data_IF_319481053303
#
_entry.id   IF_319481053303
#
_cell.length_a   1.000
_cell.length_b   1.000
_cell.length_c   1.000
_cell.angle_alpha   90.00
_cell.angle_beta   90.00
_cell.angle_gamma   90.00
#
_symmetry.space_group_name_H-M   'P 1'
#
loop_
_entity.id
_entity.type
_entity.pdbx_description
1 polymer ?
#
# COMPACT_ATOMS: atom_id res chain seq x y z
N UNK A 1 -6.90 45.69 -65.00
CA UNK A 1 -8.47 45.41 -65.80
C UNK A 1 -7.99 43.83 -65.86
N UNK A 2 -8.72 42.76 -64.65
CA UNK A 2 -9.44 41.61 -64.88
C UNK A 2 -8.29 40.57 -65.10
N UNK A 3 -8.04 39.21 -64.29
CA UNK A 3 -8.99 39.31 -63.31
C UNK A 3 -8.73 37.92 -61.86
N UNK A 4 -8.57 37.81 -60.74
CA UNK A 4 -9.00 36.36 -60.44
C UNK A 4 -7.96 34.94 -60.40
N UNK A 5 -7.37 34.70 -59.74
CA UNK A 5 -7.82 33.30 -59.03
C UNK A 5 -7.76 32.83 -57.94
N UNK A 6 -8.26 32.71 -56.92
CA UNK A 6 -7.88 32.11 -55.65
C UNK A 6 -7.84 30.57 -56.35
N UNK A 7 -7.20 29.51 -56.16
CA UNK A 7 -7.64 27.87 -55.95
C UNK A 7 -7.42 27.55 -54.86
N UNK A 8 -8.80 26.79 -54.51
CA UNK A 8 -9.02 25.69 -53.50
C UNK A 8 -8.11 24.28 -53.67
N UNK A 9 -7.60 24.24 -52.39
CA UNK A 9 -7.93 22.06 -52.40
C UNK A 9 -7.65 22.28 -51.03
N UNK A 10 -8.49 21.65 -50.59
CA UNK A 10 -8.64 20.96 -49.34
C UNK A 10 -8.14 19.38 -49.58
N UNK A 11 -7.46 18.90 -49.10
CA UNK A 11 -6.67 17.53 -48.87
C UNK A 11 -6.56 17.18 -47.53
N UNK A 12 -7.69 16.51 -46.67
CA UNK A 12 -6.96 15.12 -46.03
C UNK A 12 -6.26 15.93 -44.47
N UNK A 13 -7.20 15.69 -43.76
CA UNK A 13 -7.37 14.95 -42.33
C UNK A 13 -7.35 13.58 -42.80
N UNK A 14 -7.00 13.25 -41.57
CA UNK A 14 -6.86 11.33 -41.50
C UNK A 14 -5.58 10.60 -42.12
N UNK A 15 -4.63 10.97 -41.42
CA UNK A 15 -3.60 10.02 -40.94
C UNK A 15 -2.96 10.60 -39.66
N UNK A 16 -2.62 10.01 -38.38
CA UNK A 16 -3.08 8.98 -37.67
C UNK A 16 -3.47 9.21 -36.30
N UNK A 17 -4.38 8.95 -36.39
CA UNK A 17 -5.14 8.99 -34.73
C UNK A 17 -5.14 7.55 -34.08
N UNK A 18 -3.89 6.94 -34.67
CA UNK A 18 -3.94 5.44 -34.29
C UNK A 18 -2.75 5.02 -33.17
N UNK A 19 -2.19 6.28 -32.66
CA UNK A 19 -1.14 5.86 -31.97
C UNK A 19 -1.43 5.87 -30.64
N UNK A 20 -2.60 6.36 -30.10
CA UNK A 20 -2.82 6.14 -28.71
C UNK A 20 -3.49 4.57 -28.21
N UNK A 21 -3.90 3.38 -29.13
CA UNK A 21 -3.92 2.24 -28.68
C UNK A 21 -3.33 1.33 -28.15
N UNK A 22 -2.06 2.06 -27.87
CA UNK A 22 -0.59 0.97 -27.03
C UNK A 22 -0.08 1.55 -25.93
N UNK A 23 -0.87 2.79 -25.25
CA UNK A 23 -0.74 2.52 -23.73
C UNK A 23 -0.90 1.59 -22.98
N UNK A 24 -0.07 1.08 -23.12
CA UNK A 24 0.02 -0.52 -21.99
C UNK A 24 0.01 -0.28 -20.85
N UNK A 25 -1.00 -0.72 -20.04
CA UNK A 25 -1.52 -0.22 -18.69
C UNK A 25 -0.67 -1.23 -17.83
N UNK A 26 0.68 -0.79 -18.18
CA UNK A 26 1.49 -1.51 -17.24
C UNK A 26 1.35 -0.60 -15.58
N UNK A 27 1.29 -1.51 -14.36
CA UNK A 27 0.62 -0.92 -12.71
C UNK A 27 1.80 0.24 -12.65
N UNK A 28 1.03 1.19 -12.25
CA UNK A 28 2.57 2.32 -11.73
C UNK A 28 3.36 1.93 -10.22
N UNK A 29 4.37 1.65 -10.30
CA UNK A 29 5.01 1.25 -9.14
C UNK A 29 5.67 1.92 -8.17
N UNK A 30 5.60 2.09 -7.52
CA UNK A 30 5.98 3.69 -5.98
C UNK A 30 6.79 2.33 -4.97
N UNK A 31 8.00 2.85 -4.83
CA UNK A 31 9.15 2.15 -3.76
C UNK A 31 8.75 2.92 -2.56
N UNK A 32 8.33 2.32 -1.49
CA UNK A 32 8.20 2.68 -0.27
C UNK A 32 9.36 2.64 1.21
N UNK A 33 9.60 3.36 1.51
CA UNK A 33 10.69 3.38 2.56
C UNK A 33 10.04 2.03 3.75
N UNK A 34 11.29 2.12 4.29
CA UNK A 34 11.40 1.01 5.31
C UNK A 34 10.75 1.36 6.36
N UNK A 35 9.78 0.26 6.54
CA UNK A 35 8.22 0.52 7.83
C UNK A 35 8.49 -0.26 9.07
N UNK A 36 8.76 -0.01 10.52
CA UNK A 36 8.94 -0.97 11.28
C UNK A 36 7.87 -0.43 12.49
N UNK A 37 6.78 -1.51 12.51
CA UNK A 37 5.34 -1.61 13.46
C UNK A 37 6.41 -1.89 14.82
N UNK A 38 5.82 -1.52 15.81
CA UNK A 38 5.83 -2.02 16.91
C UNK A 38 5.00 -3.24 16.94
N UNK A 39 5.80 -4.39 17.69
CA UNK A 39 4.79 -5.56 18.07
C UNK A 39 3.95 -5.49 19.39
N UNK A 40 2.67 -5.64 20.05
CA UNK A 40 2.71 -6.21 20.95
C UNK A 40 1.25 -7.06 20.79
N UNK A 41 1.84 -8.24 21.30
CA UNK A 41 0.95 -9.70 21.94
C UNK A 41 -0.37 -9.42 22.48
N UNK A 42 -0.80 -8.37 23.23
CA UNK A 42 -1.63 -7.66 24.24
C UNK A 42 -3.36 -7.86 23.46
N UNK A 43 -3.75 -8.57 23.39
CA UNK A 43 -4.84 -9.43 22.95
C UNK A 43 -5.66 -8.17 22.40
N UNK A 44 -6.00 -7.82 21.29
CA UNK A 44 -6.78 -6.89 20.53
C UNK A 44 -6.29 -5.14 20.49
N UNK A 45 -5.28 -5.19 20.95
CA UNK A 45 -4.51 -3.93 20.15
C UNK A 45 -3.90 -3.78 18.41
N UNK A 46 -4.05 -2.62 17.90
CA UNK A 46 -3.34 -2.18 16.44
C UNK A 46 -1.83 -1.87 17.19
N UNK A 47 -0.74 -1.85 16.72
CA UNK A 47 0.14 -1.05 16.92
C UNK A 47 0.46 -0.09 15.45
N UNK A 48 0.94 1.14 15.29
CA UNK A 48 0.98 1.45 14.42
C UNK A 48 2.42 2.25 14.21
N UNK A 49 3.37 2.04 13.25
CA UNK A 49 4.45 2.89 13.08
C UNK A 49 4.64 3.96 13.30
N UNK A 50 5.72 4.56 13.54
CA UNK A 50 5.77 6.39 13.84
C UNK A 50 5.90 7.17 13.11
N UNK A 51 6.00 6.74 12.18
CA UNK A 51 6.03 8.01 11.38
C UNK A 51 4.94 7.63 10.36
N UNK A 52 4.32 8.61 9.38
CA UNK A 52 3.24 8.10 8.09
C UNK A 52 4.26 8.37 7.02
N UNK A 53 3.97 7.21 6.09
CA UNK A 53 3.97 6.90 5.13
C UNK A 53 3.59 8.36 4.08
N UNK A 54 4.47 8.98 3.16
CA UNK A 54 3.66 10.19 2.59
C UNK A 54 3.88 10.26 1.02
N UNK A 55 4.57 9.06 0.58
CA UNK A 55 4.69 8.66 -0.65
C UNK A 55 2.98 8.45 -1.40
N UNK A 56 2.61 9.65 -1.99
CA UNK A 56 1.19 9.85 -2.57
C UNK A 56 1.27 9.35 -4.14
N UNK A 57 0.66 8.08 -3.61
CA UNK A 57 -0.07 7.89 -5.91
C UNK A 57 -0.94 8.57 -6.64
N UNK A 58 -0.90 8.02 -7.56
CA UNK A 58 -1.83 9.02 -8.81
C UNK A 58 -3.37 8.84 -8.48
N UNK A 59 -4.11 10.08 -8.27
CA UNK A 59 -5.49 9.20 -7.73
C UNK A 59 -6.18 8.65 -8.41
N UNK A 60 -7.18 7.70 -8.57
CA UNK A 60 -8.02 7.48 -9.25
C UNK A 60 -7.88 5.97 -10.11
N UNK A 61 -6.56 5.21 -9.00
CA UNK A 61 -6.91 4.03 -9.45
C UNK A 61 -8.37 3.03 -8.31
N UNK A 62 -8.51 1.76 -8.86
CA UNK A 62 -9.19 0.99 -8.85
C UNK A 62 -8.66 -0.06 -7.73
N UNK A 63 -7.44 -0.43 -7.66
CA UNK A 63 -6.80 -1.09 -6.74
C UNK A 63 -5.36 -1.03 -6.29
N UNK A 64 -4.64 -1.28 -5.51
CA UNK A 64 -3.57 -1.46 -5.01
C UNK A 64 -2.96 -2.69 -4.28
N UNK A 65 -1.90 -2.93 -4.57
CA UNK A 65 -1.21 -4.05 -4.02
C UNK A 65 0.23 -3.87 -3.68
N UNK A 66 0.48 -3.71 -1.82
CA UNK A 66 1.65 -3.70 -1.17
C UNK A 66 2.27 -5.06 -1.17
N UNK A 67 3.88 -4.86 -2.28
CA UNK A 67 4.57 -6.09 -1.62
C UNK A 67 5.86 -5.32 -0.80
N UNK A 68 6.23 -6.47 0.30
CA UNK A 68 7.53 -6.02 1.22
C UNK A 68 7.88 -7.57 1.58
N UNK A 69 9.16 -7.10 1.78
CA UNK A 69 10.16 -8.18 2.79
C UNK A 69 9.53 -7.83 4.19
N UNK A 70 8.82 -8.56 5.09
CA UNK A 70 8.59 -8.93 6.35
C UNK A 70 9.38 -9.90 7.48
N UNK A 71 10.09 -8.98 8.27
CA UNK A 71 10.37 -9.83 9.22
C UNK A 71 10.04 -9.75 10.39
N UNK A 72 9.57 -10.86 11.58
CA UNK A 72 9.32 -10.60 12.78
C UNK A 72 10.51 -11.06 13.56
N UNK A 73 10.43 -10.06 14.37
CA UNK A 73 11.28 -10.20 15.92
C UNK A 73 10.95 -10.37 16.95
N UNK A 74 10.59 -10.80 17.61
CA UNK A 74 10.85 -11.55 19.09
C UNK A 74 11.28 -11.98 20.14
N UNK A 75 11.82 -12.28 21.27
CA UNK A 75 12.42 -12.90 21.82
C UNK A 75 11.76 -13.82 22.41
N UNK A 76 10.35 -14.90 22.05
CA UNK A 76 10.03 -15.87 21.91
C UNK A 76 10.80 -16.76 20.62
N UNK A 77 10.38 -17.72 20.23
CA UNK A 77 10.58 -18.64 19.40
C UNK A 77 9.32 -19.34 18.44
N UNK A 78 8.17 -18.60 18.89
CA UNK A 78 6.60 -18.79 18.28
C UNK A 78 6.12 -17.71 17.41
N UNK A 79 5.49 -18.78 15.97
CA UNK A 79 5.33 -18.01 14.70
C UNK A 79 3.75 -16.92 15.62
N UNK A 80 4.07 -15.83 15.37
CA UNK A 80 2.71 -14.89 14.59
C UNK A 80 1.73 -15.11 14.16
N UNK A 81 0.45 -14.14 14.13
CA UNK A 81 -0.46 -13.92 13.58
C UNK A 81 -0.42 -12.85 13.14
N UNK A 82 -0.34 -11.72 12.19
CA UNK A 82 -0.30 -10.94 11.61
C UNK A 82 -1.71 -10.34 10.81
N UNK A 83 -2.12 -9.19 11.57
CA UNK A 83 -3.56 -8.74 10.34
C UNK A 83 -3.00 -6.98 10.60
N UNK A 84 -2.64 -6.71 8.74
CA UNK A 84 -2.05 -5.09 8.77
C UNK A 84 -3.18 -4.33 8.79
N UNK A 85 -3.18 -2.98 9.21
CA UNK A 85 -4.44 -2.35 8.75
C UNK A 85 -4.00 -1.25 8.47
N UNK A 86 -4.46 -0.04 7.91
CA UNK A 86 -3.85 1.47 7.66
C UNK A 86 -5.29 2.13 8.34
N UNK A 87 -4.54 3.47 8.65
CA UNK A 87 -5.32 4.84 8.53
C UNK A 87 -5.08 6.16 8.14
N UNK A 88 -5.46 7.17 8.07
CA UNK A 88 -5.10 8.59 7.84
C UNK A 88 -5.14 9.08 9.00
N UNK A 89 -6.04 9.68 9.95
CA UNK A 89 -5.58 9.64 11.20
C UNK A 89 -4.09 9.24 12.09
N UNK A 90 -3.21 10.30 12.73
CA UNK A 90 -1.98 9.93 13.72
C UNK A 90 -3.01 9.16 14.62
N UNK A 91 -2.75 8.01 15.12
CA UNK A 91 -2.98 7.02 15.89
C UNK A 91 -2.52 8.31 17.52
N UNK A 92 -2.93 8.14 18.92
CA UNK A 92 -3.11 8.51 20.15
C UNK A 92 -1.75 8.48 20.90
N UNK A 93 -1.51 7.28 20.17
CA UNK A 93 -0.65 6.17 21.07
C UNK A 93 0.13 5.35 20.36
N UNK A 94 1.36 4.67 20.19
CA UNK A 94 1.93 3.59 19.36
C UNK A 94 1.17 2.84 19.50
N UNK A 95 0.11 2.05 20.20
CA UNK A 95 -0.58 0.93 20.12
C UNK A 95 -2.26 1.40 20.81
N UNK A 96 -3.35 1.15 19.92
CA UNK A 96 -4.13 1.54 20.31
C UNK A 96 -5.17 0.53 19.96
N UNK A 97 -6.65 0.39 20.40
CA UNK A 97 -7.59 -0.25 20.43
C UNK A 97 -8.32 0.20 19.16
N UNK A 98 -8.89 -1.11 18.46
CA UNK A 98 -9.40 -1.37 17.16
C UNK A 98 -10.42 0.48 17.09
N UNK A 99 -10.40 1.24 16.21
CA UNK A 99 -11.62 2.18 16.23
C UNK A 99 -12.12 1.82 14.38
N UNK A 100 -13.12 2.49 13.90
CA UNK A 100 -14.03 2.84 13.16
C UNK A 100 -12.77 3.63 11.63
N UNK A 101 -11.44 3.78 12.53
CA UNK A 101 -10.58 4.92 11.54
C UNK A 101 -9.68 3.55 10.84
N UNK A 102 -9.73 2.80 11.41
CA UNK A 102 -8.72 1.26 11.15
C UNK A 102 -9.19 0.41 10.34
N UNK A 103 -8.84 1.00 8.69
CA UNK A 103 -9.31 -0.33 7.43
C UNK A 103 -8.14 -1.55 7.61
N UNK A 104 -8.83 -2.50 7.76
CA UNK A 104 -8.30 -3.66 7.47
C UNK A 104 -7.36 -4.11 6.08
N UNK A 105 -5.81 -4.38 6.15
CA UNK A 105 -5.36 -4.72 4.52
C UNK A 105 -4.72 -5.64 4.37
N UNK A 106 -5.05 -6.84 4.95
CA UNK A 106 -4.80 -8.13 4.41
C UNK A 106 -5.38 -8.81 5.28
N UNK A 107 -5.36 -9.70 4.89
CA UNK A 107 -6.13 -11.49 5.37
C UNK A 107 -5.30 -11.71 6.49
N UNK A 108 -4.72 -12.38 7.41
CA UNK A 108 -3.49 -13.00 8.44
C UNK A 108 -3.23 -13.52 8.05
N UNK A 109 -1.85 -13.27 8.02
CA UNK A 109 -0.37 -13.15 7.62
C UNK A 109 0.21 -13.84 8.73
N UNK A 110 0.82 -15.44 8.71
CA UNK A 110 1.75 -16.11 10.00
C UNK A 110 2.65 -15.56 9.38
N UNK A 111 3.76 -15.17 10.74
CA UNK A 111 5.28 -14.86 10.42
C UNK A 111 5.87 -15.50 11.77
N UNK A 112 7.02 -16.09 10.74
CA UNK A 112 8.20 -16.95 11.91
C UNK A 112 8.94 -16.02 12.50
N UNK A 113 9.70 -15.91 13.94
CA UNK A 113 10.41 -15.13 14.47
C UNK A 113 11.85 -15.42 13.63
N UNK A 114 12.72 -13.97 13.26
CA UNK A 114 13.81 -14.12 12.59
C UNK A 114 14.19 -14.39 10.43
N UNK A 115 12.90 -14.82 10.47
CA UNK A 115 12.49 -15.59 9.05
C UNK A 115 11.81 -14.05 8.34
N UNK A 116 12.76 -13.92 7.46
CA UNK A 116 12.40 -12.75 6.14
C UNK A 116 11.37 -12.92 5.16
N UNK A 117 10.29 -12.89 5.35
CA UNK A 117 9.23 -13.89 4.16
C UNK A 117 8.47 -12.64 3.42
N UNK A 118 8.13 -12.87 2.04
CA UNK A 118 7.39 -11.63 0.72
C UNK A 118 6.06 -11.94 0.99
N UNK A 119 5.81 -10.12 1.75
CA UNK A 119 4.01 -10.32 1.93
C UNK A 119 3.17 -9.62 1.18
N UNK A 120 2.15 -9.69 1.22
CA UNK A 120 1.14 -9.32 0.09
C UNK A 120 0.15 -8.26 0.73
N UNK A 121 -0.52 -6.86 0.76
CA UNK A 121 -1.03 -6.23 1.84
C UNK A 121 -1.62 -5.92 0.71
N UNK A 122 -3.38 -5.17 0.56
CA UNK A 122 -4.38 -5.20 -0.43
C UNK A 122 -4.93 -6.48 -1.09
N UNK A 123 -4.42 -6.89 -1.60
CA UNK A 123 -4.55 -8.35 -2.65
C UNK A 123 -6.41 -8.49 -2.68
N UNK A 124 -7.02 -9.54 -3.22
CA UNK A 124 -8.35 -9.75 -3.76
C UNK A 124 -9.12 -8.77 -2.45
N UNK A 125 -9.27 -8.77 -1.34
CA UNK A 125 -10.05 -8.47 -0.77
C UNK A 125 -9.67 -7.13 0.04
N UNK A 126 -8.57 -6.33 -0.21
CA UNK A 126 -8.37 -5.26 0.42
C UNK A 126 -7.93 -3.81 -0.37
N UNK A 127 -7.55 -4.58 -1.82
CA UNK A 127 -6.65 -3.57 -2.31
C UNK A 127 -7.77 -2.61 -3.10
N UNK A 128 -8.85 -2.21 -2.66
CA UNK A 128 -9.58 -1.21 -2.73
C UNK A 128 -9.34 -0.09 -1.42
N UNK A 129 -9.33 -0.99 -0.38
CA UNK A 129 -9.16 -0.09 0.63
C UNK A 129 -8.09 0.53 0.82
N UNK A 130 -6.63 -0.55 0.05
CA UNK A 130 -4.86 -0.01 0.35
C UNK A 130 -5.45 1.49 -0.94
N UNK A 131 -5.69 1.05 -2.04
CA UNK A 131 -6.00 2.43 -3.08
C UNK A 131 -6.53 3.43 -2.63
N UNK A 132 -7.28 3.44 -1.53
CA UNK A 132 -8.19 4.43 -0.99
C UNK A 132 -7.29 5.46 -0.09
N UNK A 133 -6.34 4.34 0.59
CA UNK A 133 -5.27 4.65 1.70
C UNK A 133 -4.22 5.87 1.49
N UNK A 134 -3.83 4.85 0.13
CA UNK A 134 -2.37 5.08 -0.40
C UNK A 134 -2.87 6.44 -1.22
N UNK A 135 -3.81 7.35 -1.93
CA UNK A 135 -4.54 8.15 -2.44
C UNK A 135 -4.40 9.46 -1.77
N UNK A 136 -4.31 9.29 -0.30
CA UNK A 136 -4.36 9.87 0.75
C UNK A 136 -2.57 10.66 0.64
N UNK A 137 -2.57 11.99 0.90
CA UNK A 137 -1.53 12.70 0.79
C UNK A 137 -0.10 12.44 1.90
N UNK A 138 -1.03 11.64 3.09
CA UNK A 138 -0.19 10.99 4.29
C UNK A 138 -1.10 9.64 4.36
N UNK A 139 -0.49 8.60 5.38
CA UNK A 139 -1.09 7.32 6.06
C UNK A 139 -0.19 7.16 6.86
N UNK A 140 -0.78 6.03 7.65
CA UNK A 140 -0.32 5.51 8.83
C UNK A 140 -0.02 3.58 8.69
N UNK A 141 0.58 3.05 8.42
CA UNK A 141 0.57 1.29 8.73
C UNK A 141 0.82 0.72 10.24
N UNK A 142 -0.10 0.03 10.89
CA UNK A 142 0.11 -0.62 11.68
C UNK A 142 -0.43 -1.87 11.76
N UNK A 143 -0.08 -2.68 13.08
CA UNK A 143 -0.31 -4.11 12.62
C UNK A 143 -0.50 -4.68 13.67
N UNK A 144 -2.07 -5.40 14.22
CA UNK A 144 -2.03 -6.38 15.23
C UNK A 144 -1.30 -7.59 15.37
N UNK A 145 -1.24 -8.49 16.34
CA UNK A 145 -0.18 -9.38 16.55
C UNK A 145 -1.47 -10.73 17.54
N UNK A 146 -1.28 -11.85 17.01
CA UNK A 146 -2.43 -12.64 17.92
C UNK A 146 -1.45 -14.18 17.60
N UNK A 147 -0.85 -14.56 19.06
CA UNK A 147 0.52 -15.31 18.91
C UNK A 147 1.51 -14.84 19.30
N UNK A 148 2.49 -15.68 19.82
CA UNK A 148 3.84 -14.91 20.38
C UNK A 148 3.52 -15.34 21.55
N UNK A 149 4.96 -14.84 22.60
CA UNK A 149 4.82 -15.04 23.56
C UNK A 149 4.58 -13.71 24.59
N UNK A 150 3.18 -14.27 25.24
CA UNK A 150 2.78 -12.96 26.37
C UNK A 150 3.37 -12.11 27.13
N UNK A 151 4.78 -12.14 26.89
CA UNK A 151 5.57 -10.94 27.79
C UNK A 151 6.48 -10.41 27.33
N UNK A 152 7.18 -10.50 26.46
CA UNK A 152 8.29 -9.58 25.50
C UNK A 152 7.92 -8.82 25.31
N UNK A 153 8.81 -7.72 25.44
CA UNK A 153 8.44 -5.92 25.51
C UNK A 153 9.27 -6.01 24.18
N UNK A 154 9.97 -6.85 23.51
CA UNK A 154 10.51 -6.42 22.57
C UNK A 154 10.37 -7.11 21.15
N UNK A 155 9.13 -6.75 20.35
CA UNK A 155 8.51 -7.36 19.61
C UNK A 155 8.40 -6.26 18.09
N UNK A 156 8.62 -6.83 17.17
CA UNK A 156 8.78 -5.62 15.60
C UNK A 156 8.02 -6.09 14.23
N UNK A 157 7.59 -5.40 13.63
CA UNK A 157 7.46 -6.14 12.38
C UNK A 157 8.32 -5.08 11.40
N UNK A 158 9.17 -5.26 10.76
CA UNK A 158 10.30 -4.85 9.97
C UNK A 158 9.68 -5.16 8.14
N UNK A 159 9.09 -4.44 7.35
CA UNK A 159 8.65 -4.00 6.59
C UNK A 159 9.68 -3.17 5.66
N UNK A 160 10.88 -4.28 4.50
CA UNK A 160 11.60 -4.01 3.35
C UNK A 160 11.63 -3.90 2.37
N UNK A 161 11.93 -3.58 0.87
CA UNK A 161 11.64 -3.09 -0.27
C UNK A 161 10.42 -3.51 -0.40
N UNK A 162 9.49 -2.36 0.08
CA UNK A 162 8.54 -2.12 0.03
C UNK A 162 8.06 -2.02 -1.68
N UNK A 163 7.00 -2.21 -2.44
CA UNK A 163 6.82 -1.41 -3.33
C UNK A 163 4.78 -1.65 -3.68
N UNK A 164 4.36 -0.87 -3.74
CA UNK A 164 3.37 -0.60 -4.25
C UNK A 164 2.54 -0.35 -5.73
N UNK A 165 2.10 -1.59 -6.34
CA UNK A 165 1.76 -1.68 -7.98
C UNK A 165 0.26 -1.22 -7.48
N UNK A 166 -0.04 -0.16 -8.25
CA UNK A 166 -1.54 0.36 -8.76
C UNK A 166 -2.39 0.13 -9.77
N UNK A 167 -3.58 -0.11 -9.95
CA UNK A 167 -4.72 -0.41 -11.46
C UNK A 167 -5.67 0.19 -11.56
N UNK A 168 -6.11 0.28 -12.60
CA UNK A 168 -7.00 1.14 -13.18
C UNK A 168 -8.00 0.57 -13.88
#
# INVERSE_FOLDING_TARGET
MTPSSLRTTLASAAACSALLASCSFAPIRVPVGDVTIPGNSSAGLICYAPSPITESAPSGFRGADYRADATYTSVGDGPATVRVYGRTTPPESPCVFPSDADVPLSEPITLTPGVTQRVLIGGPNHSGALAELIAQPRYYLGASLTGGVLFSAEEWITLTNGEVSVYY
#
